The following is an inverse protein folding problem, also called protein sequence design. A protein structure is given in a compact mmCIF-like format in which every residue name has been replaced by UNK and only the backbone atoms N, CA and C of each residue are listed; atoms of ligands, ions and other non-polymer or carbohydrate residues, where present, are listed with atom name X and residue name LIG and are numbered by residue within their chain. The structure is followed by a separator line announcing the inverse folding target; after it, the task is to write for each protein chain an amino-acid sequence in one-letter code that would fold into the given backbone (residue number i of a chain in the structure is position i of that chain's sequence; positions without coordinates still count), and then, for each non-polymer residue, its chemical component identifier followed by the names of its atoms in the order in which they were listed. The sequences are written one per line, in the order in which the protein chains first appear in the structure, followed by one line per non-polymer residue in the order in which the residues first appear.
data_IF_642326963331
#
_entry.id   IF_642326963331
#
_cell.length_a   1.000
_cell.length_b   1.000
_cell.length_c   1.000
_cell.angle_alpha   90.00
_cell.angle_beta   90.00
_cell.angle_gamma   90.00
#
_symmetry.space_group_name_H-M   'P 1'
#
loop_
_entity.id
_entity.type
_entity.pdbx_description
1 polymer ?
#
# COMPACT_ATOMS: atom_id res chain seq x y z
N UNK A 1 -2.79 -16.14 -38.18
CA UNK A 1 -3.43 -17.70 -38.27
C UNK A 1 -1.94 -18.13 -38.89
N UNK A 2 -1.32 -18.81 -38.22
CA UNK A 2 0.12 -20.13 -38.56
C UNK A 2 -0.73 -21.48 -38.91
N UNK A 3 -0.14 -22.13 -39.70
CA UNK A 3 -0.25 -23.84 -39.35
C UNK A 3 0.81 -24.05 -39.52
N UNK A 4 1.33 -24.73 -38.63
CA UNK A 4 2.51 -25.84 -38.67
C UNK A 4 2.62 -27.11 -39.36
N UNK A 5 3.53 -27.37 -39.97
CA UNK A 5 3.43 -28.66 -41.07
C UNK A 5 3.78 -29.64 -40.77
N UNK A 6 3.99 -29.52 -39.24
CA UNK A 6 4.70 -31.11 -38.57
C UNK A 6 3.78 -31.75 -37.64
N UNK A 7 2.52 -30.73 -37.26
CA UNK A 7 1.25 -31.07 -36.23
C UNK A 7 0.08 -30.74 -36.97
N UNK A 8 -1.04 -31.08 -37.25
CA UNK A 8 -2.21 -30.60 -37.75
C UNK A 8 -2.92 -29.92 -35.99
N UNK A 9 -2.49 -28.92 -35.84
CA UNK A 9 -2.78 -27.81 -34.07
C UNK A 9 -3.29 -26.46 -35.22
N UNK A 10 -4.72 -26.06 -35.10
CA UNK A 10 -5.04 -24.71 -35.31
C UNK A 10 -5.10 -23.78 -33.98
N UNK A 11 -4.04 -22.69 -34.17
CA UNK A 11 -3.95 -21.80 -32.79
C UNK A 11 -4.49 -20.64 -33.41
N UNK A 12 -5.96 -20.29 -32.19
CA UNK A 12 -6.63 -19.06 -32.39
C UNK A 12 -6.41 -18.06 -31.03
N UNK A 13 -6.06 -16.80 -31.12
CA UNK A 13 -5.42 -15.97 -30.39
C UNK A 13 -6.14 -15.28 -30.12
N UNK A 14 -6.24 -14.51 -29.06
CA UNK A 14 -7.19 -13.29 -28.52
C UNK A 14 -8.91 -13.41 -29.16
N UNK A 15 -9.40 -14.76 -28.42
CA UNK A 15 -10.47 -15.30 -28.61
C UNK A 15 -11.71 -14.30 -28.28
N UNK A 16 -12.44 -13.67 -29.03
CA UNK A 16 -14.04 -13.36 -28.91
C UNK A 16 -14.86 -14.06 -28.83
N UNK A 17 -15.94 -13.64 -27.99
CA UNK A 17 -17.46 -14.83 -27.78
C UNK A 17 -17.70 -15.14 -29.05
N UNK A 18 -18.34 -14.08 -30.24
CA UNK A 18 -18.38 -14.10 -31.41
C UNK A 18 -17.51 -15.16 -32.28
N UNK A 19 -16.59 -15.91 -31.95
CA UNK A 19 -15.44 -16.79 -32.39
C UNK A 19 -16.57 -18.66 -31.49
N UNK A 20 -17.46 -18.51 -30.85
CA UNK A 20 -17.80 -19.36 -30.18
C UNK A 20 -18.84 -20.04 -31.14
N UNK A 21 -18.69 -21.62 -31.28
CA UNK A 21 -19.11 -22.02 -32.46
C UNK A 21 -18.47 -23.78 -32.78
N UNK A 22 -18.66 -24.35 -33.52
CA UNK A 22 -18.46 -25.64 -33.77
C UNK A 22 -16.94 -25.59 -35.34
N UNK A 23 -16.11 -26.10 -34.74
CA UNK A 23 -14.84 -25.83 -35.51
C UNK A 23 -14.96 -27.49 -35.90
N UNK A 24 -14.81 -27.73 -37.37
CA UNK A 24 -14.40 -28.82 -38.09
C UNK A 24 -12.73 -28.72 -38.73
N UNK A 25 -11.92 -29.76 -38.41
CA UNK A 25 -10.78 -30.03 -39.23
C UNK A 25 -10.98 -31.24 -40.00
N UNK A 26 -10.62 -31.00 -41.11
CA UNK A 26 -10.73 -32.03 -42.70
C UNK A 26 -9.33 -32.24 -42.94
N UNK A 27 -9.03 -33.45 -42.98
CA UNK A 27 -7.88 -33.62 -43.17
C UNK A 27 -7.83 -35.06 -44.21
N UNK A 28 -7.40 -34.16 -45.58
CA UNK A 28 -7.68 -35.23 -47.05
C UNK A 28 -6.19 -35.65 -47.22
N UNK A 29 -6.40 -36.95 -47.03
CA UNK A 29 -5.02 -38.09 -47.78
C UNK A 29 -5.04 -38.64 -48.89
N UNK A 30 -4.44 -39.08 -49.65
CA UNK A 30 -4.40 -39.61 -50.77
C UNK A 30 -5.43 -40.81 -51.02
N UNK A 31 -5.37 -41.36 -49.60
CA UNK A 31 -6.75 -42.55 -49.74
C UNK A 31 -8.07 -42.45 -48.45
N UNK A 32 -7.85 -41.54 -47.91
CA UNK A 32 -8.81 -41.40 -47.20
C UNK A 32 -9.11 -40.02 -46.44
N UNK A 33 -10.32 -39.61 -45.92
CA UNK A 33 -10.99 -38.24 -45.31
C UNK A 33 -10.78 -38.84 -44.09
N UNK A 34 -10.64 -38.15 -43.17
CA UNK A 34 -10.62 -37.80 -41.88
C UNK A 34 -11.01 -36.81 -41.49
N UNK A 35 -12.22 -36.82 -40.40
CA UNK A 35 -12.77 -35.30 -40.16
C UNK A 35 -13.09 -35.09 -38.72
N UNK A 36 -13.01 -34.45 -37.87
CA UNK A 36 -13.21 -34.09 -36.51
C UNK A 36 -13.81 -32.84 -36.62
N UNK A 37 -14.54 -32.86 -35.18
CA UNK A 37 -15.51 -32.02 -34.95
C UNK A 37 -14.59 -31.28 -33.15
N UNK A 38 -15.05 -30.01 -33.22
CA UNK A 38 -15.04 -29.41 -31.68
C UNK A 38 -15.92 -28.56 -31.58
N UNK A 39 -16.57 -28.23 -30.53
CA UNK A 39 -17.08 -27.31 -29.81
C UNK A 39 -16.30 -26.22 -29.12
N UNK A 40 -16.05 -24.88 -29.10
CA UNK A 40 -15.35 -24.17 -28.80
C UNK A 40 -16.69 -23.34 -27.85
N UNK A 41 -16.55 -23.16 -26.56
CA UNK A 41 -17.22 -22.43 -26.09
C UNK A 41 -16.63 -20.96 -25.17
N UNK A 42 -17.05 -20.33 -25.37
CA UNK A 42 -16.19 -18.70 -24.80
C UNK A 42 -16.86 -18.11 -23.82
N UNK A 43 -16.71 -18.48 -22.24
CA UNK A 43 -16.63 -17.64 -21.19
C UNK A 43 -16.16 -15.92 -21.18
N UNK A 44 -17.56 -15.11 -21.29
CA UNK A 44 -16.67 -13.78 -20.33
C UNK A 44 -17.07 -13.94 -19.43
N UNK A 45 -16.19 -13.50 -18.45
CA UNK A 45 -15.56 -13.23 -16.85
C UNK A 45 -15.91 -11.86 -17.21
N UNK A 46 -17.01 -10.93 -16.91
CA UNK A 46 -17.42 -9.45 -16.60
C UNK A 46 -17.03 -9.31 -15.35
N UNK A 47 -16.04 -8.32 -14.86
CA UNK A 47 -15.83 -8.08 -13.41
C UNK A 47 -17.30 -7.54 -12.86
N UNK A 48 -17.33 -8.48 -11.57
CA UNK A 48 -18.72 -7.88 -11.20
C UNK A 48 -18.38 -6.58 -10.47
N UNK A 49 -19.66 -5.33 -11.00
CA UNK A 49 -19.63 -4.24 -10.63
C UNK A 49 -19.48 -3.95 -9.11
N UNK A 50 -19.75 -4.71 -7.92
CA UNK A 50 -19.42 -4.58 -6.90
C UNK A 50 -18.41 -4.70 -6.41
N UNK A 51 -17.27 -5.53 -6.72
CA UNK A 51 -15.75 -5.27 -6.55
C UNK A 51 -15.23 -4.00 -7.09
N UNK A 52 -15.49 -3.50 -7.96
CA UNK A 52 -15.18 -2.22 -8.45
C UNK A 52 -15.96 -0.76 -7.59
N UNK A 53 -16.68 -1.00 -6.93
CA UNK A 53 -17.21 -0.25 -5.77
C UNK A 53 -16.83 -0.28 -4.58
N UNK A 54 -16.23 -1.74 -4.58
CA UNK A 54 -15.80 -1.64 -2.98
C UNK A 54 -14.27 -1.07 -2.75
N UNK A 55 -13.79 -1.04 -4.15
CA UNK A 55 -12.27 -0.99 -4.02
C UNK A 55 -12.26 0.69 -4.15
N UNK A 56 -13.02 1.41 -5.11
CA UNK A 56 -13.51 2.89 -5.04
C UNK A 56 -13.81 3.51 -3.61
N UNK A 57 -14.69 3.02 -3.12
CA UNK A 57 -15.11 3.22 -1.58
C UNK A 57 -13.96 3.34 -0.86
N UNK A 58 -13.73 2.13 -0.74
CA UNK A 58 -12.12 1.94 0.31
C UNK A 58 -11.27 3.18 -0.11
N UNK A 59 -10.33 3.22 -1.28
CA UNK A 59 -9.64 4.42 -1.92
C UNK A 59 -9.88 5.64 -1.34
N UNK A 60 -11.23 5.78 -1.36
CA UNK A 60 -11.76 7.25 -0.97
C UNK A 60 -12.04 7.63 0.41
N UNK A 61 -12.26 6.54 1.37
CA UNK A 61 -11.94 6.47 2.68
C UNK A 61 -10.58 6.84 2.94
N UNK A 62 -9.74 5.82 2.90
CA UNK A 62 -8.45 5.75 3.10
C UNK A 62 -7.51 7.27 2.71
N UNK A 63 -7.89 8.60 1.78
CA UNK A 63 -7.71 9.39 1.32
C UNK A 63 -7.93 10.25 1.97
N UNK A 64 -8.93 10.41 2.76
CA UNK A 64 -9.44 11.46 3.60
C UNK A 64 -9.18 11.48 5.00
N UNK A 65 -8.49 9.97 5.75
CA UNK A 65 -8.18 9.78 6.75
C UNK A 65 -6.64 10.25 6.82
N UNK A 66 -5.94 10.19 5.65
CA UNK A 66 -4.30 10.41 5.61
C UNK A 66 -4.30 12.27 5.72
N UNK A 67 -5.46 13.12 5.00
CA UNK A 67 -5.98 14.29 4.87
C UNK A 67 -6.17 14.55 6.01
N UNK A 68 -6.87 14.08 6.83
CA UNK A 68 -7.24 14.56 7.95
C UNK A 68 -5.57 14.06 9.45
N UNK A 69 -5.14 12.81 9.57
CA UNK A 69 -4.21 13.12 9.96
C UNK A 69 -3.35 13.50 10.06
N UNK A 70 -2.35 14.43 8.41
CA UNK A 70 -1.53 15.49 8.03
C UNK A 70 -1.68 16.77 8.38
N UNK A 71 -3.03 17.09 8.72
CA UNK A 71 -3.69 18.33 9.16
C UNK A 71 -3.54 18.48 10.63
N UNK A 72 -4.20 16.56 11.08
CA UNK A 72 -3.62 17.01 13.00
C UNK A 72 -2.26 17.30 13.19
N UNK A 73 -1.22 16.57 12.89
CA UNK A 73 0.17 16.21 12.68
C UNK A 73 0.65 17.78 12.25
N UNK A 74 0.47 18.57 11.08
CA UNK A 74 0.65 19.97 11.32
C UNK A 74 0.48 20.95 12.04
N UNK A 75 -0.73 20.40 12.35
CA UNK A 75 -1.37 21.75 13.69
C UNK A 75 -0.85 20.48 15.44
N UNK A 76 -0.28 20.12 15.53
CA UNK A 76 0.29 19.10 16.58
C UNK A 76 1.58 20.11 16.41
N UNK A 77 2.51 19.54 15.20
CA UNK A 77 3.78 19.96 15.08
C UNK A 77 4.11 21.84 15.44
N UNK A 78 3.33 22.40 14.60
CA UNK A 78 3.50 24.12 14.84
C UNK A 78 3.30 24.20 16.57
N UNK A 79 2.29 23.42 16.85
CA UNK A 79 1.72 23.90 18.37
C UNK A 79 3.14 23.35 19.31
N UNK A 80 3.51 22.33 19.30
CA UNK A 80 4.79 21.68 20.11
C UNK A 80 6.43 22.93 19.00
N UNK A 81 6.25 22.84 18.11
CA UNK A 81 7.27 24.11 17.92
C UNK A 81 6.99 25.59 18.97
N UNK A 82 6.26 25.80 18.74
CA UNK A 82 5.78 27.08 19.79
C UNK A 82 5.81 27.11 21.02
N UNK A 83 6.27 25.79 22.17
CA UNK A 83 5.69 25.52 22.67
C UNK A 83 7.08 25.28 23.60
N UNK A 84 8.05 24.46 22.55
CA UNK A 84 9.57 24.24 22.54
C UNK A 84 10.58 25.71 23.23
N UNK A 85 10.60 26.84 22.50
CA UNK A 85 11.49 27.91 22.77
C UNK A 85 11.14 28.32 24.68
N UNK A 86 9.49 28.11 24.68
CA UNK A 86 9.32 28.58 26.11
C UNK A 86 9.63 27.82 27.42
N UNK A 87 10.06 26.15 27.10
CA UNK A 87 10.00 25.43 28.01
C UNK A 87 12.01 25.26 28.52
N UNK A 88 12.33 25.52 27.29
CA UNK A 88 13.73 25.67 27.38
C UNK A 88 14.34 27.03 28.30
N UNK A 89 13.60 27.84 28.26
CA UNK A 89 14.07 28.94 29.05
C UNK A 89 13.72 28.61 30.27
N UNK A 90 12.51 27.85 30.85
CA UNK A 90 12.30 27.65 32.11
C UNK A 90 13.01 26.71 33.07
N UNK A 91 13.75 25.82 31.94
CA UNK A 91 14.90 24.89 32.31
C UNK A 91 16.01 25.40 32.64
N UNK A 92 16.55 26.25 32.27
CA UNK A 92 17.72 26.90 32.58
C UNK A 92 17.56 27.80 33.59
N UNK A 93 16.93 28.36 33.69
CA UNK A 93 16.44 29.44 35.26
C UNK A 93 16.11 28.27 36.64
N UNK A 94 15.33 26.94 36.17
CA UNK A 94 15.43 26.33 37.30
C UNK A 94 16.81 25.69 37.49
N UNK A 95 17.67 25.15 36.87
CA UNK A 95 18.96 24.59 36.83
C UNK A 95 19.61 25.82 37.75
N UNK A 96 19.65 27.06 37.00
CA UNK A 96 20.43 28.29 37.87
C UNK A 96 19.86 28.15 39.06
N UNK A 97 18.71 28.14 39.73
CA UNK A 97 17.98 28.45 40.89
C UNK A 97 18.22 26.99 42.09
N UNK A 98 18.26 25.63 41.25
CA UNK A 98 18.77 24.70 42.39
C UNK A 98 20.13 24.31 42.53
N UNK A 99 20.99 25.24 41.87
CA UNK A 99 22.66 24.80 41.46
C UNK A 99 23.30 25.95 42.70
N UNK A 100 22.33 26.85 42.84
CA UNK A 100 22.70 28.34 43.80
C UNK A 100 22.09 27.99 45.40
N UNK A 101 20.99 27.00 45.00
CA UNK A 101 20.43 26.76 46.42
C UNK A 101 21.16 25.51 46.83
N UNK A 102 22.05 24.78 46.43
CA UNK A 102 22.69 23.46 46.69
C UNK A 102 24.16 24.34 47.43
N UNK A 103 24.90 25.16 46.81
CA UNK A 103 25.80 26.11 47.01
C UNK A 103 26.12 26.31 48.58
N UNK A 104 24.66 26.98 48.93
CA UNK A 104 24.89 27.78 50.14
C UNK A 104 24.46 26.79 51.13
N UNK A 105 24.08 25.28 51.23
CA UNK A 105 24.11 24.50 51.53
C UNK A 105 25.32 23.59 52.31
N UNK A 106 25.96 23.90 51.28
CA UNK A 106 28.01 23.00 51.89
C UNK A 106 28.61 24.18 52.46
N UNK A 107 28.33 25.33 52.80
CA UNK A 107 29.12 26.45 53.71
C UNK A 107 28.73 26.07 55.36
N UNK A 108 27.73 25.39 56.20
CA UNK A 108 27.55 25.18 56.75
C UNK A 108 27.92 23.79 58.00
N UNK A 109 28.84 22.75 56.89
CA UNK A 109 29.05 22.13 57.81
C UNK A 109 30.23 21.73 57.67
N UNK A 110 31.48 22.59 58.48
CA UNK A 110 33.14 22.27 58.99
C UNK A 110 32.73 23.04 59.83
N UNK A 111 32.07 22.55 60.96
CA UNK A 111 32.90 22.71 62.34
C UNK A 111 33.62 21.72 63.02
N UNK A 112 34.99 22.09 63.49
CA UNK A 112 36.44 20.86 63.71
C UNK A 112 35.86 20.45 65.16
N UNK A 113 35.82 19.06 65.06
CA UNK A 113 35.94 18.34 66.34
C UNK A 113 37.09 18.98 67.30
N UNK A 114 36.79 19.49 68.58
CA UNK A 114 38.35 19.45 69.11
C UNK A 114 38.15 19.02 70.29
N UNK A 115 39.20 18.63 71.18
CA UNK A 115 39.64 17.16 71.82
C UNK A 115 39.45 17.59 72.93
#
# INVERSE_FOLDING_TARGET
MGVDPSTTVLHVSDVLVSDEGIYTCEVLGSQAQKTETWNLTVTSVSPDPSQLIYISTAAISGTILIIICSILCIYSSKFSNLYKPAIREAEDVLTEVFFSATQQGTIRSEAPLDV
#
